data_IF_640121569037
#
_entry.id   IF_640121569037
#
_cell.length_a   1.000
_cell.length_b   1.000
_cell.length_c   1.000
_cell.angle_alpha   90.00
_cell.angle_beta   90.00
_cell.angle_gamma   90.00
#
_symmetry.space_group_name_H-M   'P 1'
#
loop_
_entity.id
_entity.type
_entity.pdbx_description
1 polymer ?
#
# COMPACT_ATOMS: atom_id res chain seq x y z
N UNK A 1 -11.69 6.43 1.61
CA UNK A 1 -12.22 6.96 0.81
C UNK A 1 -13.24 6.32 0.53
N UNK A 2 -12.50 4.97 -0.28
CA UNK A 2 -13.55 4.56 -0.71
C UNK A 2 -14.72 3.97 0.23
N UNK A 3 -14.87 3.46 1.39
CA UNK A 3 -15.95 3.30 2.31
C UNK A 3 -16.74 4.46 2.52
N UNK A 4 -16.51 5.33 2.11
CA UNK A 4 -17.14 6.87 2.47
C UNK A 4 -17.98 6.86 0.61
N UNK A 5 -17.33 6.33 0.35
CA UNK A 5 -18.46 6.10 -1.28
C UNK A 5 -19.17 5.13 -1.68
N UNK A 6 -19.06 4.70 -0.16
CA UNK A 6 -20.28 2.88 -0.59
C UNK A 6 -19.60 2.03 -0.94
N UNK A 7 -18.31 1.72 -0.64
CA UNK A 7 -17.30 0.60 -0.97
C UNK A 7 -17.36 -0.46 -0.28
N UNK A 8 -17.44 -1.47 -0.10
CA UNK A 8 -17.06 -2.90 1.07
C UNK A 8 -15.50 -2.63 0.88
N UNK A 9 -14.55 -2.40 1.54
CA UNK A 9 -13.50 -2.10 2.04
C UNK A 9 -12.75 -3.19 3.16
N UNK A 10 -11.72 -3.87 2.63
CA UNK A 10 -10.52 -4.73 3.19
C UNK A 10 -9.56 -3.52 2.93
N UNK A 11 -8.67 -3.64 4.72
CA UNK A 11 -7.53 -3.14 4.38
C UNK A 11 -6.37 -4.12 4.89
N UNK A 12 -5.43 -4.37 4.10
CA UNK A 12 -4.34 -5.22 4.30
C UNK A 12 -3.05 -4.85 4.50
N UNK A 13 -1.91 -5.00 5.46
CA UNK A 13 -1.06 -4.59 5.97
C UNK A 13 -0.52 -5.80 6.67
N UNK A 14 0.84 -5.80 6.07
CA UNK A 14 1.77 -6.93 6.50
C UNK A 14 2.42 -6.70 7.58
N UNK A 15 2.51 -5.13 8.20
CA UNK A 15 2.80 -4.60 9.78
C UNK A 15 1.55 -4.52 10.68
N UNK A 16 2.11 -6.17 11.38
CA UNK A 16 1.02 -5.99 12.59
C UNK A 16 0.46 -4.29 13.45
N UNK A 17 1.36 -3.94 13.78
CA UNK A 17 1.63 -2.68 14.34
C UNK A 17 0.60 -1.68 13.36
N UNK A 18 0.37 -1.66 12.01
CA UNK A 18 -0.99 -0.51 11.76
C UNK A 18 -1.85 -1.26 11.57
N UNK A 19 -2.20 -2.06 11.67
CA UNK A 19 -3.78 -3.02 11.70
C UNK A 19 -4.51 -2.20 13.34
N UNK A 20 -3.94 -1.77 14.05
CA UNK A 20 -4.49 -1.53 15.40
C UNK A 20 -4.91 0.60 14.85
N UNK A 21 -3.91 1.00 14.17
CA UNK A 21 -3.89 1.98 14.62
C UNK A 21 -4.83 2.42 13.15
N UNK A 22 -4.84 1.75 11.84
CA UNK A 22 -6.36 1.70 11.03
C UNK A 22 -7.71 1.48 10.91
N UNK A 23 -7.64 0.51 12.09
CA UNK A 23 -9.51 0.65 13.11
C UNK A 23 -9.20 1.52 13.62
N UNK A 24 -8.80 2.13 14.74
CA UNK A 24 -8.73 3.26 15.56
C UNK A 24 -9.37 4.53 14.78
N UNK A 25 -8.94 4.49 14.04
CA UNK A 25 -9.13 5.66 12.62
C UNK A 25 -10.14 5.44 11.90
N UNK A 26 -10.50 4.19 11.52
CA UNK A 26 -11.87 4.14 10.82
C UNK A 26 -13.23 4.16 12.01
N UNK A 27 -13.37 3.44 13.06
CA UNK A 27 -14.10 3.77 14.21
C UNK A 27 -14.41 5.49 14.79
N UNK A 28 -13.00 6.07 14.69
CA UNK A 28 -13.18 8.24 14.88
C UNK A 28 -13.94 8.28 13.64
N UNK A 29 -13.70 8.05 12.24
CA UNK A 29 -14.57 7.99 11.08
C UNK A 29 -15.84 7.61 10.95
N UNK A 30 -16.44 6.84 11.94
CA UNK A 30 -17.42 6.41 11.73
C UNK A 30 -17.49 5.09 10.52
N UNK A 31 -16.38 4.62 9.89
CA UNK A 31 -16.52 3.59 8.70
C UNK A 31 -16.45 2.13 9.53
N UNK A 32 -17.19 1.52 8.95
CA UNK A 32 -17.17 -0.25 8.49
C UNK A 32 -16.32 -0.43 7.92
N UNK A 33 -14.85 -1.20 7.83
CA UNK A 33 -13.70 -1.12 7.16
C UNK A 33 -13.28 -2.74 7.30
N UNK A 34 -12.62 -3.59 7.41
CA UNK A 34 -11.96 -4.83 7.54
C UNK A 34 -10.80 -5.02 6.96
N UNK A 35 -9.85 -4.66 8.41
CA UNK A 35 -8.82 -4.52 8.50
C UNK A 35 -8.01 -5.62 9.18
N UNK A 36 -6.86 -6.22 8.24
CA UNK A 36 -6.43 -7.63 8.26
C UNK A 36 -4.96 -7.47 8.31
N UNK A 37 -3.99 -8.24 9.48
CA UNK A 37 -2.43 -8.26 9.12
C UNK A 37 -2.15 -9.73 8.03
N UNK A 38 -2.26 -9.30 6.95
CA UNK A 38 -2.20 -10.42 6.10
C UNK A 38 -1.24 -9.72 4.71
N UNK A 39 -0.62 -10.57 4.06
CA UNK A 39 -0.26 -10.09 2.73
C UNK A 39 -0.96 -9.80 1.39
N UNK A 40 -0.68 -9.54 0.33
CA UNK A 40 -1.66 -9.81 -0.84
C UNK A 40 -1.11 -11.22 -1.33
N UNK A 41 -0.43 -11.61 -1.07
CA UNK A 41 0.08 -13.29 -1.58
C UNK A 41 -0.81 -13.98 -0.79
N UNK A 42 -0.59 -13.95 0.63
CA UNK A 42 -1.60 -15.16 1.61
C UNK A 42 -3.39 -14.82 0.58
N UNK A 43 -3.58 -13.44 0.75
CA UNK A 43 -4.67 -13.32 0.53
C UNK A 43 -5.24 -13.97 -1.04
N UNK A 44 -4.37 -13.94 -1.82
CA UNK A 44 -4.25 -14.25 -3.29
C UNK A 44 -4.55 -16.11 -2.86
N UNK A 45 -3.51 -16.66 -2.22
CA UNK A 45 -3.62 -17.93 -1.97
C UNK A 45 -4.99 -18.68 -1.51
N UNK A 46 -5.53 -17.94 -0.52
CA UNK A 46 -6.76 -17.95 -0.18
C UNK A 46 -8.08 -18.31 -1.14
N UNK A 47 -7.46 -17.56 -2.14
CA UNK A 47 -8.61 -17.47 -3.47
C UNK A 47 -8.99 -16.36 -2.76
N UNK A 48 -9.03 -15.13 -2.24
CA UNK A 48 -9.95 -13.90 -2.61
C UNK A 48 -9.96 -13.18 -3.75
N UNK A 49 -10.85 -12.46 -3.93
CA UNK A 49 -10.91 -11.46 -5.27
C UNK A 49 -11.68 -10.31 -5.07
N UNK A 50 -11.65 -9.37 -5.63
CA UNK A 50 -11.50 -8.15 -5.59
C UNK A 50 -12.32 -7.58 -6.87
N UNK A 51 -13.12 -6.22 -6.87
CA UNK A 51 -13.65 -6.01 -8.22
C UNK A 51 -12.58 -4.52 -8.17
N UNK A 52 -11.61 -4.04 -7.12
CA UNK A 52 -10.57 -3.19 -7.23
C UNK A 52 -9.30 -3.29 -6.41
N UNK A 53 -8.26 -3.75 -6.49
CA UNK A 53 -7.14 -3.42 -5.85
C UNK A 53 -6.61 -2.28 -5.77
N UNK A 54 -5.75 -1.46 -4.53
CA UNK A 54 -5.46 -0.27 -4.29
C UNK A 54 -4.13 -0.59 -3.70
N UNK A 55 -3.07 -0.45 -4.69
CA UNK A 55 -1.67 -0.28 -4.11
C UNK A 55 -0.74 0.98 -3.92
N UNK A 56 -1.31 1.89 -2.67
CA UNK A 56 -0.94 2.64 -2.91
C UNK A 56 0.52 2.72 -2.10
N UNK A 57 1.86 3.32 -2.63
CA UNK A 57 2.74 3.32 -2.12
C UNK A 57 3.48 2.10 -1.02
N UNK A 58 3.58 0.79 -1.65
CA UNK A 58 3.92 0.12 -1.42
C UNK A 58 5.09 -0.92 -1.82
N UNK A 59 4.69 -0.83 -3.47
CA UNK A 59 5.63 -1.91 -4.19
C UNK A 59 7.26 -1.63 -4.45
N UNK A 60 7.70 -0.16 -3.91
CA UNK A 60 9.40 0.21 -3.84
C UNK A 60 9.73 -0.56 -2.65
N UNK A 61 8.52 -0.87 -1.45
CA UNK A 61 9.16 -1.33 -0.20
C UNK A 61 9.19 -2.97 -0.22
N UNK A 62 8.44 -3.40 -1.10
CA UNK A 62 8.68 -5.27 -1.39
C UNK A 62 10.24 -6.05 -1.33
N UNK A 63 10.10 -6.92 -1.11
CA UNK A 63 11.57 -7.48 -1.65
C UNK A 63 11.19 -8.07 -3.35
N UNK A 64 10.17 -8.52 -3.73
CA UNK A 64 10.27 -9.19 -5.07
C UNK A 64 8.85 -7.99 -5.47
N UNK A 65 9.42 -6.97 -6.00
CA UNK A 65 7.76 -6.54 -6.86
C UNK A 65 7.14 -7.18 -8.05
N UNK A 66 7.57 -8.22 -8.52
CA UNK A 66 6.61 -8.71 -9.83
C UNK A 66 5.83 -10.06 -9.14
N UNK A 67 6.86 -10.56 -7.96
CA UNK A 67 5.94 -11.85 -7.07
C UNK A 67 4.47 -10.72 -6.40
N UNK A 68 4.66 -9.32 -5.55
CA UNK A 68 3.51 -8.27 -4.94
C UNK A 68 3.01 -8.62 -6.40
N UNK A 69 3.31 -7.33 -7.39
CA UNK A 69 2.16 -7.53 -8.61
C UNK A 69 1.30 -8.30 -8.86
N UNK A 70 2.03 -9.70 -9.64
CA UNK A 70 1.35 -10.96 -9.67
C UNK A 70 0.01 -11.27 -8.61
N UNK A 71 0.31 -11.29 -7.25
CA UNK A 71 -0.32 -11.45 -6.33
C UNK A 71 -1.64 -10.60 -6.42
N UNK A 72 -1.21 -9.08 -6.99
CA UNK A 72 -1.99 -8.35 -6.57
C UNK A 72 -3.02 -8.43 -7.78
N UNK A 73 -2.64 -9.05 -9.14
CA UNK A 73 -3.38 -9.29 -10.24
C UNK A 73 -3.95 -10.23 -9.90
N UNK A 74 -4.09 -11.57 -9.42
CA UNK A 74 -4.72 -12.75 -8.93
C UNK A 74 -6.12 -12.27 -8.05
N UNK A 75 -5.73 -10.91 -7.29
CA UNK A 75 -6.44 -11.12 -6.43
C UNK A 75 -7.87 -10.33 -6.85
N UNK A 76 -7.60 -9.91 -8.57
CA UNK A 76 -8.63 -8.94 -9.25
C UNK A 76 -9.75 -10.43 -9.60
N UNK A 77 -10.86 -9.74 -9.92
CA UNK A 77 -12.16 -9.96 -10.68
C UNK A 77 -11.79 -10.56 -11.92
N UNK A 78 -12.28 -10.85 -13.07
CA UNK A 78 -12.25 -10.61 -14.13
C UNK A 78 -12.60 -9.74 -14.70
N UNK A 79 -12.20 -8.42 -15.43
CA UNK A 79 -12.53 -6.91 -15.78
C UNK A 79 -12.20 -5.91 -14.21
N UNK A 80 -11.48 -6.12 -13.44
CA UNK A 80 -11.23 -5.69 -12.18
C UNK A 80 -10.25 -4.69 -12.00
N UNK A 81 -9.86 -3.44 -11.45
CA UNK A 81 -8.86 -2.72 -11.40
C UNK A 81 -7.65 -2.45 -10.99
N UNK A 82 -6.68 -2.66 -11.25
CA UNK A 82 -5.79 -2.71 -10.00
C UNK A 82 -5.26 -0.65 -10.48
N UNK A 83 -4.97 -0.51 -9.24
CA UNK A 83 -4.46 1.46 -9.15
C UNK A 83 -3.43 0.93 -8.43
N UNK A 84 -2.38 1.61 -8.99
CA UNK A 84 -1.12 1.39 -8.24
C UNK A 84 -0.25 3.08 -8.04
N UNK A 85 0.43 3.31 -7.04
CA UNK A 85 1.12 4.39 -7.10
C UNK A 85 2.39 3.71 -6.66
N UNK A 86 3.57 4.88 -6.96
CA UNK A 86 5.02 4.70 -6.74
C UNK A 86 5.77 5.88 -6.53
N UNK A 87 6.99 6.22 -5.76
CA UNK A 87 7.63 7.00 -6.16
C UNK A 87 8.74 7.07 -7.35
N UNK A 88 8.48 8.16 -8.25
CA UNK A 88 8.97 7.05 -9.37
C UNK A 88 11.02 7.77 -9.04
N UNK A 89 11.42 6.81 -9.82
CA UNK A 89 12.84 7.13 -9.85
C UNK A 89 13.80 8.30 -10.85
N UNK A 90 13.42 9.71 -10.47
CA UNK A 90 14.10 10.91 -10.61
C UNK A 90 14.73 11.67 -10.03
N UNK A 91 15.96 12.66 -10.42
CA UNK A 91 16.65 13.18 -9.45
C UNK A 91 15.71 14.27 -8.09
N UNK A 92 13.96 14.21 -8.96
CA UNK A 92 13.46 15.55 -7.85
C UNK A 92 12.52 14.45 -6.97
N UNK A 93 12.43 13.65 -7.78
CA UNK A 93 12.26 12.64 -5.99
C UNK A 93 13.03 12.01 -4.97
N UNK A 94 14.44 11.91 -5.57
CA UNK A 94 15.34 11.67 -4.70
C UNK A 94 15.71 12.98 -3.52
N UNK A 95 15.51 14.07 -3.88
CA UNK A 95 15.90 15.48 -3.87
C UNK A 95 14.84 15.82 -2.67
N UNK A 96 13.16 15.06 -2.65
CA UNK A 96 12.06 15.55 -2.03
C UNK A 96 12.05 14.74 -1.18
N UNK A 97 12.16 13.57 -1.58
CA UNK A 97 11.56 12.33 -0.66
C UNK A 97 12.77 11.57 0.44
N UNK A 98 14.10 11.50 -0.33
CA UNK A 98 15.01 11.24 0.94
C UNK A 98 15.78 12.65 1.39
N UNK A 99 15.75 13.73 0.54
CA UNK A 99 16.95 14.65 1.35
C UNK A 99 16.12 15.70 2.22
N UNK A 100 14.85 16.14 1.40
CA UNK A 100 13.82 17.06 1.88
C UNK A 100 13.27 16.50 3.56
N UNK A 101 12.40 14.99 3.26
CA UNK A 101 11.76 14.74 3.82
C UNK A 101 12.46 14.07 5.30
N UNK A 102 13.43 13.24 4.56
CA UNK A 102 14.63 12.19 6.02
C UNK A 102 15.45 12.82 6.90
N UNK A 103 16.29 13.91 6.00
CA UNK A 103 17.47 14.66 6.15
C UNK A 103 16.77 16.49 6.42
N UNK A 104 16.52 16.75 6.14
CA UNK A 104 15.67 18.36 6.13
C UNK A 104 14.57 18.48 7.12
N UNK A 105 13.53 17.92 6.76
CA UNK A 105 12.68 18.41 7.24
C UNK A 105 12.23 17.19 8.46
N UNK A 106 13.29 16.22 8.19
CA UNK A 106 12.67 14.60 9.66
C UNK A 106 11.46 14.69 9.77
N UNK A 107 10.25 14.36 8.50
CA UNK A 107 8.97 14.08 8.70
C UNK A 107 9.19 12.44 8.86
N UNK A 108 10.12 12.04 8.50
CA UNK A 108 10.23 10.09 8.36
C UNK A 108 11.67 9.88 9.30
N UNK A 109 12.23 8.97 9.45
CA UNK A 109 13.36 8.10 9.72
C UNK A 109 13.82 8.32 8.67
N UNK A 110 15.65 8.44 8.92
CA UNK A 110 16.46 8.03 8.12
C UNK A 110 16.52 6.50 7.40
N UNK A 111 16.51 6.66 6.18
CA UNK A 111 16.54 5.11 5.52
C UNK A 111 14.71 4.70 5.36
N UNK A 112 14.35 5.42 5.45
CA UNK A 112 12.73 5.23 4.89
C UNK A 112 12.75 4.38 3.63
N UNK A 113 13.17 5.48 3.08
CA UNK A 113 13.34 5.11 1.17
C UNK A 113 15.02 5.05 0.47
N UNK A 114 14.87 4.23 -0.13
CA UNK A 114 15.85 3.83 -0.73
C UNK A 114 15.94 3.77 -2.46
N UNK A 115 16.66 4.73 -2.83
CA UNK A 115 16.52 5.55 -4.49
C UNK A 115 16.72 4.11 -5.25
N UNK A 116 17.15 3.41 -5.11
CA UNK A 116 17.55 2.00 -5.64
C UNK A 116 16.39 1.10 -6.01
N UNK A 117 15.16 1.33 -4.98
CA UNK A 117 14.20 0.91 -4.91
C UNK A 117 13.13 1.53 -5.38
N UNK A 118 12.95 2.65 -6.16
CA UNK A 118 12.02 3.70 -6.84
C UNK A 118 11.42 2.76 -8.26
N UNK A 119 10.84 3.31 -8.34
CA UNK A 119 10.09 2.57 -9.85
C UNK A 119 10.03 3.17 -10.89
N UNK A 120 10.30 3.04 -12.37
CA UNK A 120 10.29 3.89 -13.62
C UNK A 120 9.07 3.86 -14.20
#
# INVERSE_FOLDING_TARGET
PMARLGADVVGADAAPRNIPVAQVHAEQSGLDIDYRHTTAEDMAAAGERFDVVLNMEVVEHVSDPLGYLTACYDLLRPGGLHICSTINRNAKSFAMAIVGAEYVMRWLPKGTHEWSKFIT
#
